data_IF_369554101050
#
_entry.id   IF_369554101050
#
_cell.length_a   1.000
_cell.length_b   1.000
_cell.length_c   1.000
_cell.angle_alpha   90.00
_cell.angle_beta   90.00
_cell.angle_gamma   90.00
#
_symmetry.space_group_name_H-M   'P 1'
#
loop_
_entity.id
_entity.type
_entity.pdbx_description
1 polymer ?
#
# COMPACT_ATOMS: atom_id res chain seq x y z
N UNK A 1 -40.57 -26.89 25.73
CA UNK A 1 -40.13 -27.41 26.84
C UNK A 1 -39.17 -28.89 26.61
N UNK A 2 -38.60 -28.62 27.71
CA UNK A 2 -37.06 -29.16 27.80
C UNK A 2 -35.69 -29.05 27.33
N UNK A 3 -34.92 -28.23 27.90
CA UNK A 3 -33.32 -27.73 27.74
C UNK A 3 -32.84 -29.78 27.81
N UNK A 4 -31.60 -29.86 27.06
CA UNK A 4 -30.43 -30.57 26.72
C UNK A 4 -29.00 -30.01 26.83
N UNK A 5 -28.60 -29.85 28.07
CA UNK A 5 -26.96 -29.89 28.05
C UNK A 5 -26.33 -30.53 27.47
N UNK A 6 -25.11 -30.97 26.68
CA UNK A 6 -23.77 -31.82 26.21
C UNK A 6 -22.87 -31.67 28.11
N UNK A 7 -23.10 -32.36 28.43
CA UNK A 7 -21.73 -32.94 29.74
C UNK A 7 -20.25 -31.53 29.16
N UNK A 8 -20.54 -31.28 30.57
CA UNK A 8 -19.03 -30.57 30.79
C UNK A 8 -17.88 -31.59 31.50
N UNK A 9 -16.61 -30.91 30.92
CA UNK A 9 -15.60 -31.38 31.32
C UNK A 9 -15.21 -31.96 33.09
N UNK A 10 -14.91 -33.35 32.83
CA UNK A 10 -14.67 -33.57 34.20
C UNK A 10 -12.92 -33.45 34.45
N UNK A 11 -12.63 -32.27 34.88
CA UNK A 11 -11.04 -31.70 35.97
C UNK A 11 -11.53 -32.32 37.24
N UNK A 12 -10.68 -33.41 37.65
CA UNK A 12 -10.35 -33.32 39.27
C UNK A 12 -11.11 -34.87 39.53
N UNK A 13 -9.58 -35.72 40.65
CA UNK A 13 -10.04 -36.85 40.91
C UNK A 13 -10.03 -36.72 42.47
N UNK A 14 -10.59 -36.97 43.45
CA UNK A 14 -10.36 -36.53 44.66
C UNK A 14 -9.44 -37.49 45.34
N UNK A 15 -8.43 -36.77 45.99
CA UNK A 15 -7.68 -37.31 47.42
C UNK A 15 -7.68 -36.33 48.50
N UNK A 16 -8.18 -36.97 49.30
CA UNK A 16 -8.01 -36.72 50.87
C UNK A 16 -8.32 -35.30 51.01
N UNK A 17 -9.84 -34.72 50.69
CA UNK A 17 -10.60 -33.77 51.68
C UNK A 17 -10.16 -32.67 51.84
N UNK A 18 -9.29 -32.33 50.81
CA UNK A 18 -9.01 -30.84 51.03
C UNK A 18 -9.23 -29.68 49.85
N UNK A 19 -9.95 -28.71 49.83
CA UNK A 19 -9.92 -27.85 48.16
C UNK A 19 -8.74 -26.89 48.23
N UNK A 20 -7.79 -27.34 47.50
CA UNK A 20 -6.54 -26.19 47.42
C UNK A 20 -7.19 -25.28 46.39
N UNK A 21 -7.13 -24.02 46.74
CA UNK A 21 -7.53 -22.74 46.33
C UNK A 21 -5.93 -22.27 45.99
N UNK A 22 -5.99 -23.02 44.39
CA UNK A 22 -4.73 -22.62 43.31
C UNK A 22 -5.27 -22.24 41.64
N UNK A 23 -6.53 -22.46 41.63
CA UNK A 23 -7.08 -22.75 40.28
C UNK A 23 -7.57 -20.61 40.12
N UNK A 24 -7.88 -19.70 41.12
CA UNK A 24 -8.26 -18.74 41.05
C UNK A 24 -7.26 -17.76 40.44
N UNK A 25 -6.24 -17.76 40.62
CA UNK A 25 -5.11 -17.16 39.96
C UNK A 25 -5.00 -17.13 39.18
N UNK A 26 -4.96 -18.35 37.99
CA UNK A 26 -4.54 -18.55 36.72
C UNK A 26 -5.97 -18.49 36.05
N UNK A 27 -6.88 -17.87 36.46
CA UNK A 27 -7.78 -17.58 35.50
C UNK A 27 -8.03 -16.03 35.09
N UNK A 28 -7.54 -15.50 36.25
CA UNK A 28 -7.45 -13.97 35.98
C UNK A 28 -6.19 -13.65 35.47
N UNK A 29 -5.43 -14.56 35.34
CA UNK A 29 -3.96 -14.55 34.21
C UNK A 29 -3.99 -14.46 32.87
N UNK A 30 -4.96 -15.91 32.92
CA UNK A 30 -5.58 -15.88 31.23
C UNK A 30 -6.75 -14.83 30.94
N UNK A 31 -7.49 -14.03 31.59
CA UNK A 31 -8.54 -12.92 31.52
C UNK A 31 -7.28 -11.85 31.69
N UNK A 32 -6.75 -11.52 31.39
CA UNK A 32 -5.87 -10.26 32.05
C UNK A 32 -4.92 -10.53 30.29
N UNK A 33 -4.27 -11.55 30.09
CA UNK A 33 -3.94 -12.17 28.83
C UNK A 33 -4.82 -11.82 27.48
N UNK A 34 -6.18 -12.65 27.75
CA UNK A 34 -7.07 -12.34 26.31
C UNK A 34 -7.47 -10.86 26.50
N UNK A 35 -8.25 -9.89 27.74
CA UNK A 35 -7.96 -8.90 27.39
C UNK A 35 -6.84 -8.10 26.79
N UNK A 36 -5.33 -8.55 27.31
CA UNK A 36 -4.70 -7.64 26.83
C UNK A 36 -4.16 -7.57 24.68
N UNK A 37 -4.73 -8.79 24.79
CA UNK A 37 -4.82 -9.34 22.92
C UNK A 37 -6.06 -8.84 22.32
N UNK A 38 -7.04 -8.42 22.92
CA UNK A 38 -7.84 -7.84 22.45
C UNK A 38 -7.54 -6.02 22.63
N UNK A 39 -6.32 -5.67 22.88
CA UNK A 39 -6.65 -4.14 22.55
C UNK A 39 -5.42 -3.96 22.01
N UNK A 40 -4.85 -4.95 20.84
CA UNK A 40 -3.89 -4.06 19.74
C UNK A 40 -4.62 -3.19 18.67
N UNK A 41 -4.85 -2.62 19.19
CA UNK A 41 -5.44 -1.52 17.98
C UNK A 41 -4.34 -1.28 16.87
N UNK A 42 -4.76 -1.93 15.78
CA UNK A 42 -4.30 -1.59 14.27
C UNK A 42 -4.27 -1.04 14.17
N UNK A 43 -3.72 0.38 14.73
CA UNK A 43 -3.76 1.33 13.91
C UNK A 43 -2.67 1.34 12.33
N UNK A 44 -3.24 0.61 11.26
CA UNK A 44 -2.99 0.96 10.16
C UNK A 44 -2.56 2.28 9.47
N UNK A 45 -1.50 2.61 10.32
CA UNK A 45 -0.84 3.85 9.59
C UNK A 45 0.12 3.10 7.94
N UNK A 46 -0.29 3.33 6.88
CA UNK A 46 0.36 3.86 5.67
C UNK A 46 0.02 3.67 4.28
N UNK A 47 -0.35 4.90 3.53
CA UNK A 47 -0.10 4.77 2.60
C UNK A 47 0.93 5.76 1.63
N UNK A 48 2.55 6.07 1.21
CA UNK A 48 3.04 6.91 1.27
C UNK A 48 3.34 7.81 2.29
N UNK A 49 4.58 8.05 2.60
CA UNK A 49 5.20 8.48 3.63
C UNK A 49 4.49 10.27 4.12
N UNK A 50 3.30 10.33 4.64
CA UNK A 50 3.15 11.65 5.33
C UNK A 50 4.04 11.65 6.44
N UNK A 51 4.83 11.09 7.34
CA UNK A 51 5.51 11.29 8.07
C UNK A 51 6.82 12.38 8.27
N UNK A 52 7.46 12.42 7.28
CA UNK A 52 8.36 13.30 6.85
C UNK A 52 7.92 14.60 6.43
N UNK A 53 6.65 14.66 5.76
CA UNK A 53 6.08 16.31 6.04
C UNK A 53 5.18 16.57 6.62
N UNK A 54 4.26 15.73 7.10
CA UNK A 54 3.84 16.06 8.57
C UNK A 54 4.35 16.00 9.89
N UNK A 55 3.41 16.74 10.94
CA UNK A 55 4.26 16.96 12.06
C UNK A 55 3.08 15.86 13.08
N UNK A 56 2.79 14.41 13.07
CA UNK A 56 2.29 13.82 13.78
C UNK A 56 1.92 14.42 15.76
N UNK A 57 2.97 15.44 16.09
CA UNK A 57 2.80 16.00 17.28
C UNK A 57 2.21 16.86 17.40
N UNK A 58 1.71 17.43 16.30
CA UNK A 58 1.05 18.78 16.17
C UNK A 58 0.02 18.75 15.45
N UNK A 59 -1.35 18.18 16.21
CA UNK A 59 -2.36 18.50 15.54
C UNK A 59 -3.60 19.96 15.44
N UNK A 60 -4.20 19.98 14.56
CA UNK A 60 -4.26 21.11 13.73
C UNK A 60 -6.04 21.11 14.14
N UNK A 61 -6.70 22.24 14.56
CA UNK A 61 -8.18 22.40 14.17
C UNK A 61 -8.27 23.47 13.47
N UNK A 62 -9.05 23.54 12.19
CA UNK A 62 -9.09 24.71 11.30
C UNK A 62 -10.86 24.71 11.12
N UNK A 63 -11.44 26.36 11.50
CA UNK A 63 -12.29 26.38 11.54
C UNK A 63 -12.45 27.47 9.98
N UNK A 64 -13.67 27.25 8.87
CA UNK A 64 -13.51 28.02 7.90
C UNK A 64 -14.37 27.22 7.00
N UNK A 65 -14.16 28.10 5.56
CA UNK A 65 -15.08 27.85 4.41
C UNK A 65 -14.11 26.88 3.39
N UNK A 66 -15.31 26.09 2.94
CA UNK A 66 -14.14 25.34 1.60
C UNK A 66 -13.87 26.10 0.43
N UNK A 67 -12.61 26.65 0.35
CA UNK A 67 -12.52 27.42 -0.93
C UNK A 67 -12.44 26.87 -2.29
N UNK A 68 -11.62 25.43 -2.30
CA UNK A 68 -11.35 25.06 -3.22
C UNK A 68 -11.25 23.35 -2.64
N UNK A 69 -11.28 22.13 -3.56
CA UNK A 69 -11.43 21.08 -3.38
C UNK A 69 -10.91 20.21 -4.95
N UNK A 70 -9.72 19.93 -4.76
CA UNK A 70 -8.78 19.38 -5.91
C UNK A 70 -8.77 18.08 -5.94
N UNK A 71 -9.64 17.64 -6.68
CA UNK A 71 -10.17 15.94 -6.51
C UNK A 71 -8.91 15.47 -7.54
N UNK A 72 -8.13 15.43 -7.46
CA UNK A 72 -7.05 14.71 -8.71
C UNK A 72 -5.89 13.99 -7.56
N UNK A 73 -4.88 13.41 -8.96
CA UNK A 73 -3.89 12.81 -7.91
C UNK A 73 -2.48 13.16 -8.67
N UNK A 74 -1.65 12.84 -7.94
CA UNK A 74 -1.59 12.06 -7.35
C UNK A 74 -1.83 12.04 -5.40
N UNK A 75 -2.09 13.19 -5.17
CA UNK A 75 -3.03 13.71 -3.95
C UNK A 75 -4.19 14.46 -4.16
N UNK A 76 -5.16 14.30 -3.32
CA UNK A 76 -6.13 15.24 -3.51
C UNK A 76 -5.87 16.15 -2.44
N UNK A 77 -6.49 17.59 -2.86
CA UNK A 77 -6.26 18.99 -1.43
C UNK A 77 -7.93 19.62 -1.35
N UNK A 78 -7.99 20.00 -0.14
CA UNK A 78 -9.02 20.92 0.13
C UNK A 78 -8.44 22.05 0.99
N UNK A 79 -8.97 23.46 0.49
CA UNK A 79 -8.01 24.48 0.83
C UNK A 79 -9.24 25.27 1.69
N UNK A 80 -8.95 25.59 2.37
CA UNK A 80 -9.80 26.20 3.66
C UNK A 80 -9.12 27.66 3.95
N UNK A 81 -10.41 28.38 3.71
CA UNK A 81 -10.44 30.10 3.95
C UNK A 81 -10.67 29.98 5.33
N UNK A 82 -9.92 30.34 6.09
CA UNK A 82 -9.77 30.51 8.10
C UNK A 82 -9.23 32.02 7.95
N UNK A 83 -9.44 32.37 9.59
CA UNK A 83 -8.74 33.66 10.02
C UNK A 83 -7.98 33.15 11.11
N UNK A 84 -6.76 33.51 10.43
CA UNK A 84 -5.55 33.27 11.79
C UNK A 84 -4.79 34.84 11.83
N UNK A 85 -4.79 34.83 13.38
CA UNK A 85 -4.25 35.95 13.79
C UNK A 85 -4.89 37.18 13.21
N UNK A 86 -6.00 37.45 12.90
CA UNK A 86 -6.80 38.66 12.83
C UNK A 86 -6.97 38.29 11.15
N UNK A 87 -6.16 37.66 10.39
CA UNK A 87 -5.52 38.03 9.09
C UNK A 87 -6.16 36.75 8.29
N UNK A 88 -6.71 36.91 7.09
CA UNK A 88 -7.39 35.77 6.19
C UNK A 88 -6.33 35.07 5.86
N UNK A 89 -6.58 33.63 5.59
CA UNK A 89 -5.56 32.33 4.99
C UNK A 89 -6.25 31.82 4.43
N UNK A 90 -5.62 30.77 3.78
CA UNK A 90 -5.69 29.63 2.88
C UNK A 90 -5.37 28.58 3.40
N UNK A 91 -5.60 27.70 4.64
CA UNK A 91 -4.54 26.38 4.52
C UNK A 91 -5.29 25.18 3.45
N UNK A 92 -4.28 24.34 3.30
CA UNK A 92 -4.15 23.56 2.06
C UNK A 92 -3.87 22.35 2.70
N UNK A 93 -5.14 21.28 3.15
CA UNK A 93 -4.89 20.26 3.23
C UNK A 93 -4.66 19.19 2.54
N UNK A 94 -3.73 18.17 2.61
CA UNK A 94 -3.35 17.38 1.66
C UNK A 94 -4.01 15.86 1.76
N UNK A 95 -4.71 14.93 1.54
CA UNK A 95 -5.43 13.83 1.28
C UNK A 95 -4.49 12.39 0.65
N UNK A 96 -5.37 11.76 0.69
CA UNK A 96 -5.11 10.54 -0.23
C UNK A 96 -5.18 10.72 -1.58
N UNK A 97 -4.71 9.88 -2.73
CA UNK A 97 -4.98 10.26 -4.11
C UNK A 97 -7.01 10.52 -4.32
N UNK A 98 -7.30 10.96 -5.31
CA UNK A 98 -8.64 10.68 -6.18
C UNK A 98 -9.14 9.25 -6.08
N UNK A 99 -8.43 8.68 -6.80
CA UNK A 99 -8.74 7.12 -6.78
C UNK A 99 -8.77 6.08 -5.61
N UNK A 100 -7.83 6.74 -4.25
CA UNK A 100 -8.63 5.93 -3.43
C UNK A 100 -9.68 6.44 -2.73
N UNK A 101 -9.85 7.88 -2.87
CA UNK A 101 -10.87 8.66 -2.24
C UNK A 101 -12.28 8.05 -2.95
N UNK A 102 -12.29 7.69 -4.16
CA UNK A 102 -13.43 7.42 -4.86
C UNK A 102 -13.79 6.15 -4.67
N UNK A 103 -13.35 5.23 -4.52
CA UNK A 103 -13.17 4.02 -3.74
C UNK A 103 -13.41 3.80 -2.15
N UNK A 104 -13.48 5.18 -1.65
CA UNK A 104 -14.09 5.12 -0.21
C UNK A 104 -15.49 6.18 -0.15
N UNK A 105 -16.15 6.42 -1.28
CA UNK A 105 -16.97 6.54 -1.61
C UNK A 105 -17.49 8.44 -1.78
N UNK A 106 -16.08 9.13 -2.23
CA UNK A 106 -15.89 10.24 -2.09
C UNK A 106 -16.19 11.23 -3.25
N UNK A 107 -16.87 11.99 -4.32
CA UNK A 107 -16.94 12.54 -5.14
C UNK A 107 -15.98 13.90 -5.67
N UNK A 108 -16.04 14.69 -6.35
CA UNK A 108 -15.37 15.70 -6.37
C UNK A 108 -16.58 16.58 -5.83
N UNK A 109 -17.69 16.53 -5.64
CA UNK A 109 -18.73 17.50 -4.42
C UNK A 109 -18.93 16.89 -3.25
N UNK A 110 -17.78 16.20 -2.70
CA UNK A 110 -17.76 15.94 -1.23
C UNK A 110 -17.65 17.33 -0.36
N UNK A 111 -16.70 18.28 -1.14
CA UNK A 111 -16.76 19.47 -0.14
C UNK A 111 -16.87 20.94 -1.93
N UNK A 112 -18.30 20.88 -0.83
CA UNK A 112 -18.57 22.20 -2.03
C UNK A 112 -18.28 23.50 -1.53
N UNK A 113 -17.94 24.12 -2.69
CA UNK A 113 -17.21 25.34 -2.21
C UNK A 113 -18.09 26.20 -1.40
N UNK A 114 -17.29 26.91 -0.58
CA UNK A 114 -18.23 28.14 0.35
C UNK A 114 -19.47 27.31 1.36
N UNK A 115 -18.47 26.23 1.44
CA UNK A 115 -19.58 25.39 2.54
C UNK A 115 -18.91 26.03 4.25
N UNK A 116 -19.64 26.02 5.10
CA UNK A 116 -18.51 26.27 6.29
C UNK A 116 -18.42 24.47 7.40
N UNK A 117 -16.80 24.60 7.46
CA UNK A 117 -16.40 23.22 8.02
C UNK A 117 -15.88 23.27 9.13
N UNK A 118 -15.64 22.67 9.90
CA UNK A 118 -14.49 22.32 10.58
C UNK A 118 -13.38 20.96 10.57
N UNK A 119 -12.04 21.31 10.36
CA UNK A 119 -11.17 20.18 9.43
C UNK A 119 -10.82 19.68 10.96
N UNK A 120 -10.04 18.01 11.07
CA UNK A 120 -9.32 17.86 11.93
C UNK A 120 -7.77 17.71 10.72
N UNK A 121 -6.97 17.81 11.37
CA UNK A 121 -5.89 18.28 10.44
C UNK A 121 -4.45 17.65 11.08
N UNK A 122 -3.24 17.85 10.24
CA UNK A 122 -1.92 17.26 11.13
C UNK A 122 -1.16 18.16 10.81
N UNK A 123 -0.48 19.12 11.27
CA UNK A 123 0.37 20.18 11.10
C UNK A 123 1.86 19.98 9.64
N UNK A 124 1.50 20.78 8.33
CA UNK A 124 2.89 20.15 7.68
C UNK A 124 3.94 20.66 8.59
N UNK A 125 5.05 19.85 8.74
CA UNK A 125 6.58 20.07 8.94
C UNK A 125 7.71 21.59 8.54
N UNK A 126 7.02 22.17 7.10
CA UNK A 126 7.85 23.01 6.66
C UNK A 126 6.69 23.79 5.79
N UNK A 127 5.76 24.44 5.68
CA UNK A 127 4.63 25.11 5.13
C UNK A 127 3.74 25.20 6.79
N UNK A 128 3.83 26.67 6.87
CA UNK A 128 2.68 26.65 8.26
C UNK A 128 1.33 27.01 7.87
N UNK A 129 1.01 26.90 6.54
CA UNK A 129 -0.02 26.51 6.26
C UNK A 129 -1.20 25.12 5.49
N UNK A 130 0.14 24.51 5.44
CA UNK A 130 0.01 23.12 4.71
C UNK A 130 -0.21 21.72 5.87
N UNK A 131 -1.30 21.06 5.54
CA UNK A 131 -1.51 20.28 6.27
C UNK A 131 -1.74 18.62 5.58
N UNK A 132 -2.03 17.58 6.93
CA UNK A 132 -2.47 16.27 6.15
C UNK A 132 -3.88 16.40 6.74
N UNK A 133 -4.91 16.42 6.00
CA UNK A 133 -6.06 15.79 6.02
C UNK A 133 -6.43 14.56 6.84
N UNK A 134 -7.34 14.93 8.14
CA UNK A 134 -7.94 13.85 9.24
C UNK A 134 -9.45 13.71 8.95
N UNK A 135 -10.08 14.44 9.14
CA UNK A 135 -11.40 14.64 9.07
C UNK A 135 -12.07 15.90 8.82
N UNK A 136 -13.14 16.32 8.56
CA UNK A 136 -14.06 17.70 8.85
C UNK A 136 -15.41 17.15 9.02
N UNK A 137 -15.77 18.17 10.01
CA UNK A 137 -17.13 17.92 9.85
C UNK A 137 -17.95 19.71 9.57
N UNK A 138 -19.14 19.34 8.82
CA UNK A 138 -19.91 20.64 8.24
C UNK A 138 -20.76 20.72 9.67
N UNK A 139 -21.59 22.06 9.49
CA UNK A 139 -22.21 22.74 10.47
C UNK A 139 -23.36 21.85 11.04
N UNK A 140 -24.23 21.54 10.02
CA UNK A 140 -25.28 20.69 9.84
C UNK A 140 -25.18 19.28 10.35
N UNK A 141 -23.80 18.74 10.86
CA UNK A 141 -23.30 17.70 11.82
C UNK A 141 -23.02 16.14 10.59
N UNK A 142 -22.53 16.74 9.17
CA UNK A 142 -22.16 15.88 8.40
C UNK A 142 -20.90 15.83 8.58
N UNK A 143 -20.29 14.49 9.02
CA UNK A 143 -19.18 13.86 9.10
C UNK A 143 -17.91 13.27 8.15
N UNK A 144 -17.10 13.54 7.38
CA UNK A 144 -16.34 13.67 6.19
C UNK A 144 -15.17 12.96 6.59
N UNK A 145 -14.69 11.70 6.55
CA UNK A 145 -13.93 11.02 6.94
C UNK A 145 -12.88 10.44 5.84
N UNK A 146 -11.16 9.99 6.00
CA UNK A 146 -10.90 9.10 4.89
C UNK A 146 -10.82 8.05 5.45
N UNK A 147 -12.01 7.68 5.68
CA UNK A 147 -12.20 6.12 6.72
C UNK A 147 -13.53 6.22 6.41
N UNK A 148 -14.37 6.76 5.58
CA UNK A 148 -15.86 6.90 5.73
C UNK A 148 -16.26 5.53 5.57
N UNK A 149 -17.12 5.09 6.61
CA UNK A 149 -17.93 3.45 7.36
C UNK A 149 -16.49 2.51 6.62
N UNK A 150 -16.86 1.28 7.70
CA UNK A 150 -16.68 0.04 7.36
C UNK A 150 -18.02 -0.39 6.48
N UNK A 151 -17.97 0.31 4.82
CA UNK A 151 -18.87 -0.17 4.00
C UNK A 151 -17.82 -2.21 3.96
N UNK A 152 -18.80 -2.63 4.48
CA UNK A 152 -18.52 -3.90 3.80
C UNK A 152 -19.15 -3.50 2.74
N UNK A 153 -18.44 -3.58 1.47
CA UNK A 153 -18.74 -3.93 0.12
C UNK A 153 -19.38 -4.56 -0.03
N UNK A 154 -20.87 -4.98 -0.12
CA UNK A 154 -21.15 -6.41 -0.60
C UNK A 154 -20.29 -6.48 -1.33
N UNK A 155 -19.61 -7.65 -1.04
CA UNK A 155 -19.18 -8.67 -1.58
C UNK A 155 -20.14 -9.63 -1.86
N UNK A 156 -20.85 -8.44 -3.16
CA UNK A 156 -22.36 -9.18 -3.71
C UNK A 156 -21.18 -9.79 -4.30
N UNK A 157 -21.58 -11.43 -4.60
CA UNK A 157 -20.78 -12.24 -4.87
C UNK A 157 -20.45 -11.83 -6.57
N UNK A 158 -19.47 -11.47 -6.56
CA UNK A 158 -18.42 -11.11 -8.39
C UNK A 158 -18.67 -12.58 -8.95
N UNK A 159 -19.72 -12.82 -9.64
CA UNK A 159 -19.57 -13.83 -9.99
C UNK A 159 -18.41 -14.14 -10.98
N UNK A 160 -17.07 -14.81 -10.31
CA UNK A 160 -16.52 -15.23 -11.04
C UNK A 160 -16.36 -16.12 -11.86
N UNK A 161 -17.24 -16.15 -12.78
CA UNK A 161 -17.91 -17.52 -13.84
C UNK A 161 -16.96 -17.28 -14.94
N UNK A 162 -15.25 -17.20 -14.46
CA UNK A 162 -14.16 -16.93 -14.72
C UNK A 162 -13.64 -18.65 -14.82
N UNK A 163 -13.40 -19.72 -16.06
CA UNK A 163 -12.30 -20.82 -16.09
C UNK A 163 -11.37 -20.50 -15.05
N UNK A 164 -10.47 -21.29 -14.22
CA UNK A 164 -9.65 -20.86 -13.28
C UNK A 164 -8.52 -21.56 -14.06
N UNK A 165 -8.52 -22.03 -14.54
CA UNK A 165 -7.26 -22.74 -15.88
C UNK A 165 -8.15 -22.84 -17.63
N UNK A 166 -7.09 -22.10 -18.27
CA UNK A 166 -7.48 -22.33 -20.01
C UNK A 166 -6.15 -23.22 -20.34
N UNK A 167 -6.89 -24.47 -20.74
CA UNK A 167 -5.74 -24.95 -21.74
C UNK A 167 -4.40 -25.52 -20.96
N UNK A 168 -4.90 -26.12 -19.17
CA UNK A 168 -3.73 -25.78 -18.46
C UNK A 168 -3.02 -24.85 -18.46
N UNK A 169 -3.53 -23.78 -18.25
CA UNK A 169 -2.65 -22.03 -18.51
C UNK A 169 -3.54 -21.77 -17.33
N UNK A 170 -3.58 -21.19 -16.04
CA UNK A 170 -4.06 -20.58 -15.22
C UNK A 170 -4.63 -18.95 -15.64
N UNK A 171 -5.94 -18.91 -15.39
CA UNK A 171 -6.46 -17.56 -15.72
C UNK A 171 -6.57 -16.60 -14.58
N UNK A 172 -5.00 -15.40 -14.89
CA UNK A 172 -5.47 -14.60 -14.43
C UNK A 172 -6.29 -13.48 -14.95
N UNK A 173 -6.54 -13.32 -15.56
CA UNK A 173 -7.67 -12.67 -16.44
C UNK A 173 -8.46 -11.67 -15.57
N UNK A 174 -7.95 -10.00 -15.58
CA UNK A 174 -9.33 -9.25 -14.96
C UNK A 174 -8.46 -8.03 -14.07
N UNK A 175 -9.23 -7.18 -13.45
CA UNK A 175 -8.45 -6.25 -12.73
C UNK A 175 -8.17 -7.04 -10.78
N UNK A 176 -7.04 -6.70 -10.84
CA UNK A 176 -6.34 -7.46 -9.43
C UNK A 176 -6.49 -5.86 -8.49
N UNK A 177 -6.58 -6.16 -6.93
CA UNK A 177 -5.96 -5.63 -6.08
C UNK A 177 -5.50 -6.22 -4.82
N UNK A 178 -4.42 -5.24 -4.55
CA UNK A 178 -3.68 -5.89 -3.39
C UNK A 178 -4.82 -6.14 -2.19
N UNK A 179 -4.21 -7.73 -1.37
CA UNK A 179 -5.47 -8.28 0.07
C UNK A 179 -5.33 -7.77 0.74
N UNK A 180 -3.92 -6.97 1.15
CA UNK A 180 -3.18 -6.40 2.50
C UNK A 180 -1.99 -5.45 1.98
N UNK A 181 -1.92 -5.03 3.09
CA UNK A 181 -0.82 -3.35 3.14
C UNK A 181 0.57 -4.55 3.96
N UNK A 182 0.47 -5.40 4.46
CA UNK A 182 1.52 -6.29 4.55
C UNK A 182 2.59 -6.17 3.62
N UNK A 183 4.05 -5.93 4.28
CA UNK A 183 5.10 -6.24 3.52
C UNK A 183 5.39 -5.16 2.04
N UNK A 184 4.53 -3.68 2.12
CA UNK A 184 4.56 -2.94 1.80
C UNK A 184 5.72 -1.96 1.61
N UNK A 185 6.46 -1.80 3.02
CA UNK A 185 7.90 -1.62 3.26
C UNK A 185 8.87 -2.55 3.33
N UNK A 186 9.17 -3.87 3.22
CA UNK A 186 9.80 -4.71 3.71
C UNK A 186 10.50 -4.83 2.80
N UNK A 187 11.68 -5.67 2.58
CA UNK A 187 12.91 -5.59 1.49
C UNK A 187 12.78 -7.41 1.27
N UNK A 188 12.77 -8.07 2.75
CA UNK A 188 12.76 -9.21 2.84
C UNK A 188 11.83 -10.52 3.38
N UNK A 189 10.57 -9.84 4.25
CA UNK A 189 9.96 -10.41 4.86
C UNK A 189 8.32 -10.27 4.42
N UNK A 190 7.15 -10.89 4.17
CA UNK A 190 5.91 -11.01 4.13
C UNK A 190 5.19 -10.62 4.95
N UNK A 191 5.22 -10.80 6.70
CA UNK A 191 5.11 -10.36 7.80
C UNK A 191 5.94 -9.07 8.45
N UNK A 192 6.66 -8.66 7.96
CA UNK A 192 7.22 -7.42 8.60
C UNK A 192 6.31 -5.95 8.37
N UNK A 193 5.78 -6.07 9.01
CA UNK A 193 5.22 -4.56 9.68
C UNK A 193 6.54 -3.68 9.92
N UNK A 194 7.43 -3.46 9.16
CA UNK A 194 8.99 -2.65 9.66
C UNK A 194 8.20 -1.26 8.98
N UNK A 195 7.37 -1.43 10.21
CA UNK A 195 7.14 0.97 10.31
C UNK A 195 8.80 1.67 10.17
N UNK A 196 9.81 1.04 9.95
CA UNK A 196 11.21 1.97 10.32
C UNK A 196 11.69 2.68 9.40
N UNK A 197 10.45 3.88 9.56
CA UNK A 197 11.12 5.10 9.41
C UNK A 197 11.81 5.93 10.35
N UNK A 198 12.96 6.02 10.35
CA UNK A 198 13.59 6.92 10.97
C UNK A 198 13.28 7.97 10.80
N UNK A 199 12.16 8.80 11.40
CA UNK A 199 12.03 10.18 11.58
C UNK A 199 13.53 11.40 11.12
N UNK A 200 14.72 10.90 12.05
CA UNK A 200 15.18 11.60 12.52
C UNK A 200 16.43 12.35 11.79
N UNK A 201 16.37 11.31 10.17
CA UNK A 201 17.90 11.45 9.59
C UNK A 201 18.76 10.96 10.52
N UNK A 202 19.13 10.21 11.55
CA UNK A 202 20.12 10.13 12.51
C UNK A 202 20.46 8.54 12.13
N UNK A 203 21.74 8.77 11.93
CA UNK A 203 22.87 7.50 12.22
C UNK A 203 22.70 6.15 12.97
N UNK A 204 21.61 5.90 12.36
CA UNK A 204 20.82 4.17 13.01
C UNK A 204 21.06 3.63 11.26
N UNK A 205 21.48 2.24 11.16
CA UNK A 205 21.40 1.78 9.63
C UNK A 205 19.79 1.60 9.39
N UNK A 206 20.01 2.16 8.13
CA UNK A 206 18.79 2.21 7.05
C UNK A 206 18.35 0.63 7.44
N UNK A 207 17.20 -0.17 7.43
CA UNK A 207 16.14 -1.58 7.21
C UNK A 207 17.03 -1.89 5.93
N UNK A 208 17.77 -2.65 6.01
CA UNK A 208 18.17 -3.40 5.02
C UNK A 208 19.11 -3.16 4.09
N UNK A 209 19.95 -2.22 4.74
CA UNK A 209 21.60 -1.88 4.87
C UNK A 209 22.51 -2.71 4.92
N UNK A 210 22.43 -3.71 5.28
CA UNK A 210 22.83 -5.21 4.80
C UNK A 210 22.69 -6.13 3.71
N UNK A 211 21.82 -6.05 3.12
CA UNK A 211 21.69 -6.17 1.58
C UNK A 211 22.62 -5.52 0.52
N UNK A 212 22.98 -4.14 0.42
CA UNK A 212 23.39 -3.21 -0.04
C UNK A 212 24.98 -3.38 -0.33
N UNK A 213 25.59 -2.93 -1.25
CA UNK A 213 26.71 -2.90 -1.77
C UNK A 213 27.62 -1.55 -1.11
N UNK A 214 28.47 -0.61 -1.13
CA UNK A 214 28.72 0.41 -0.63
C UNK A 214 28.53 1.47 -1.81
N UNK A 215 28.39 1.11 -3.09
CA UNK A 215 27.62 2.02 -4.23
C UNK A 215 26.55 2.43 -3.75
N UNK A 216 25.38 1.03 -3.40
CA UNK A 216 23.96 0.80 -3.12
C UNK A 216 23.72 1.83 -1.82
N UNK A 217 24.65 1.72 -0.81
CA UNK A 217 24.61 2.47 0.19
C UNK A 217 24.93 4.11 -0.03
N UNK A 218 25.72 4.24 -0.86
CA UNK A 218 26.23 5.17 -0.71
C UNK A 218 25.05 6.29 -2.15
N UNK A 219 24.41 5.76 -3.03
CA UNK A 219 23.43 6.02 -3.69
C UNK A 219 22.05 6.27 -2.91
N UNK A 220 21.61 5.63 -2.27
CA UNK A 220 20.68 5.81 -0.97
C UNK A 220 20.89 6.57 -0.22
N UNK A 221 22.15 7.17 0.24
CA UNK A 221 22.50 7.99 0.98
C UNK A 221 22.53 9.40 0.79
N UNK A 222 22.31 9.40 -0.76
CA UNK A 222 22.39 10.41 -1.38
C UNK A 222 21.10 10.99 -2.15
N UNK A 223 20.18 9.86 -2.10
CA UNK A 223 19.06 10.20 -2.62
C UNK A 223 18.20 10.88 -1.30
N UNK A 224 17.49 11.91 -1.27
CA UNK A 224 16.77 12.46 -0.28
C UNK A 224 14.86 12.21 -0.52
N UNK A 225 14.38 11.12 -0.17
CA UNK A 225 13.13 10.34 -0.69
C UNK A 225 12.16 11.65 -0.84
N UNK A 226 12.10 12.65 0.12
CA UNK A 226 10.96 13.74 -0.08
C UNK A 226 10.75 14.63 -1.38
N UNK A 227 12.69 14.33 -2.21
CA UNK A 227 12.60 15.66 -3.13
C UNK A 227 12.85 14.79 -4.17
N UNK A 228 13.60 13.51 -3.68
CA UNK A 228 13.75 12.79 -5.14
C UNK A 228 12.78 11.58 -5.68
N UNK A 229 11.28 11.39 -5.04
CA UNK A 229 10.85 10.57 -5.24
C UNK A 229 10.43 10.73 -6.87
N UNK A 230 10.62 9.37 -7.60
CA UNK A 230 9.82 9.90 -8.82
C UNK A 230 8.00 9.40 -9.17
N UNK A 231 7.57 9.62 -8.20
CA UNK A 231 6.22 10.05 -7.87
C UNK A 231 6.04 11.20 -8.49
N UNK A 232 6.82 12.08 -7.96
CA UNK A 232 6.62 13.69 -7.66
C UNK A 232 6.93 13.74 -9.59
N UNK A 233 7.39 13.15 -10.12
CA UNK A 233 7.98 13.33 -11.70
C UNK A 233 6.74 12.42 -12.13
N UNK A 234 5.66 12.25 -12.06
CA UNK A 234 4.64 10.93 -12.37
C UNK A 234 4.85 9.60 -13.09
N UNK A 235 6.03 9.26 -11.71
CA UNK A 235 6.28 7.79 -12.80
C UNK A 235 6.02 7.04 -11.79
N UNK A 236 5.44 5.79 -12.05
CA UNK A 236 5.95 4.46 -11.33
C UNK A 236 6.73 3.98 -10.56
N UNK A 237 8.37 4.38 -10.98
CA UNK A 237 9.62 4.30 -10.15
C UNK A 237 10.20 3.08 -10.44
N UNK A 238 9.34 1.81 -10.56
CA UNK A 238 9.72 0.43 -10.55
C UNK A 238 8.84 -0.58 -10.73
N UNK A 239 9.27 -2.16 -11.49
CA UNK A 239 8.19 -2.39 -11.05
C UNK A 239 7.77 -3.46 -9.83
N UNK A 240 8.40 -3.23 -8.90
CA UNK A 240 8.06 -3.75 -7.42
C UNK A 240 7.16 -2.36 -6.99
N UNK A 241 6.87 -0.98 -7.36
CA UNK A 241 6.28 -0.36 -7.02
C UNK A 241 5.00 0.02 -7.68
N UNK A 242 5.15 -0.39 -8.53
CA UNK A 242 3.65 -0.73 -9.45
C UNK A 242 2.59 -1.81 -9.03
N UNK A 243 2.97 -2.72 -8.71
CA UNK A 243 2.56 -4.14 -7.65
C UNK A 243 2.23 -3.75 -6.66
N UNK A 244 3.17 -3.00 -6.23
CA UNK A 244 3.00 -2.71 -4.57
C UNK A 244 2.16 -1.60 -4.11
N UNK A 245 1.53 -0.35 -5.01
CA UNK A 245 0.42 0.31 -4.31
C UNK A 245 -0.44 0.09 -4.00
N UNK A 246 -0.72 0.68 -3.12
CA UNK A 246 -1.79 0.46 -2.12
C UNK A 246 -3.25 0.93 -2.59
N UNK A 247 -4.16 0.30 -2.58
CA UNK A 247 -5.40 0.52 -2.90
C UNK A 247 -6.20 0.60 -4.47
N UNK A 248 -4.82 0.40 -5.82
CA UNK A 248 -4.64 0.58 -7.03
C UNK A 248 -5.12 -0.88 -7.51
N UNK A 249 -5.73 -0.89 -8.89
CA UNK A 249 -6.13 -2.10 -9.67
C UNK A 249 -4.83 -2.09 -10.28
N UNK A 250 -4.65 -3.58 -10.70
CA UNK A 250 -3.59 -3.87 -12.01
C UNK A 250 -4.51 -5.29 -12.87
N UNK A 251 -4.81 -4.19 -13.90
CA UNK A 251 -5.62 -5.32 -15.08
C UNK A 251 -4.68 -6.30 -15.50
N UNK A 252 -4.80 -7.53 -15.81
CA UNK A 252 -4.24 -8.68 -16.56
C UNK A 252 -4.89 -9.01 -17.96
N UNK A 253 -4.27 -9.43 -18.84
CA UNK A 253 -4.80 -9.72 -19.94
C UNK A 253 -3.99 -10.72 -20.63
N UNK A 254 -4.26 -12.08 -20.98
CA UNK A 254 -3.47 -13.02 -21.58
C UNK A 254 -4.22 -13.38 -22.66
N UNK A 255 -3.44 -13.66 -23.36
CA UNK A 255 -3.39 -14.50 -24.90
C UNK A 255 -2.03 -15.50 -25.17
N UNK A 256 -2.32 -15.95 -26.23
CA UNK A 256 -1.11 -17.17 -26.38
C UNK A 256 -0.19 -16.44 -26.58
N UNK A 257 0.37 -15.09 -27.13
CA UNK A 257 1.56 -14.75 -27.03
C UNK A 257 2.19 -13.67 -26.31
N UNK A 258 1.22 -13.21 -25.16
CA UNK A 258 1.08 -11.94 -24.63
C UNK A 258 0.48 -12.07 -23.66
N UNK A 259 1.13 -11.11 -22.17
CA UNK A 259 0.42 -10.67 -20.91
C UNK A 259 0.41 -9.61 -21.19
N UNK A 260 -0.47 -8.44 -20.89
CA UNK A 260 -0.88 -7.03 -20.79
C UNK A 260 -1.23 -6.92 -19.52
N UNK A 261 0.04 -5.81 -18.73
CA UNK A 261 -0.37 -5.80 -17.24
C UNK A 261 -0.58 -4.39 -17.43
N UNK A 262 -2.01 -3.66 -16.59
CA UNK A 262 -2.29 -2.47 -16.74
C UNK A 262 -2.19 -1.85 -15.48
N UNK A 263 -1.49 -1.31 -14.75
CA UNK A 263 -1.10 -1.28 -13.29
C UNK A 263 -2.26 0.79 -13.13
N UNK A 264 -3.23 0.71 -12.09
CA UNK A 264 -3.75 1.84 -12.06
C UNK A 264 -3.01 2.86 -11.54
N UNK A 265 -1.85 2.46 -11.08
CA UNK A 265 -0.61 3.45 -10.33
C UNK A 265 0.12 4.03 -11.50
N UNK A 266 0.11 5.42 -11.82
CA UNK A 266 0.58 6.35 -12.47
C UNK A 266 0.79 5.54 -14.26
N UNK A 267 -0.50 5.02 -14.39
CA UNK A 267 -0.74 4.73 -15.61
C UNK A 267 0.10 3.42 -16.54
N UNK A 268 1.01 3.09 -15.59
CA UNK A 268 1.88 1.75 -15.63
C UNK A 268 1.22 0.80 -16.95
N UNK A 269 1.64 0.72 -17.91
CA UNK A 269 1.64 -0.38 -19.02
C UNK A 269 2.53 -1.35 -19.28
N UNK A 270 2.81 -2.75 -18.88
CA UNK A 270 3.94 -3.48 -19.42
C UNK A 270 3.36 -4.85 -20.55
N UNK A 271 3.88 -5.03 -21.27
CA UNK A 271 3.83 -5.95 -22.23
C UNK A 271 4.78 -6.83 -21.80
N UNK A 272 4.66 -7.99 -21.86
CA UNK A 272 5.23 -9.60 -21.52
C UNK A 272 4.63 -10.08 -22.56
N UNK A 273 6.21 -10.61 -24.19
CA UNK A 273 6.13 -11.24 -24.97
C UNK A 273 6.28 -12.88 -24.23
N UNK A 274 5.43 -13.38 -24.25
CA UNK A 274 5.66 -15.44 -23.88
C UNK A 274 6.93 -16.07 -24.66
N UNK A 275 7.87 -15.84 -24.08
CA UNK A 275 9.03 -16.66 -24.97
C UNK A 275 10.44 -16.76 -23.28
N UNK A 276 11.24 -17.53 -23.46
CA UNK A 276 11.89 -17.95 -22.55
C UNK A 276 13.72 -17.33 -22.74
N UNK A 277 13.54 -16.64 -23.83
CA UNK A 277 14.90 -16.00 -24.18
C UNK A 277 14.12 -13.99 -24.69
N UNK A 278 15.31 -13.83 -23.93
CA UNK A 278 15.56 -11.78 -24.54
C UNK A 278 15.95 -11.50 -25.55
N UNK A 279 14.98 -10.74 -26.80
CA UNK A 279 15.76 -10.45 -27.59
C UNK A 279 17.09 -9.57 -27.39
N UNK A 280 17.60 -9.49 -28.67
CA UNK A 280 19.36 -8.95 -28.39
C UNK A 280 18.77 -7.55 -28.83
N UNK A 281 19.60 -6.39 -28.02
CA UNK A 281 19.66 -5.09 -28.51
C UNK A 281 18.18 -4.52 -28.10
N UNK A 282 17.45 -4.76 -26.78
CA UNK A 282 16.74 -4.10 -26.31
C UNK A 282 17.43 -3.10 -25.82
N UNK A 283 16.35 -1.74 -25.43
CA UNK A 283 16.85 -0.28 -25.04
C UNK A 283 16.17 -0.81 -23.67
N UNK A 284 17.33 0.32 -22.68
CA UNK A 284 16.67 -0.01 -21.07
C UNK A 284 15.38 0.87 -21.16
N UNK A 285 14.80 0.36 -20.53
CA UNK A 285 13.58 1.64 -20.09
C UNK A 285 13.22 1.62 -18.75
N UNK A 286 12.10 2.08 -18.43
CA UNK A 286 11.92 2.30 -16.43
C UNK A 286 11.30 1.03 -15.77
N UNK A 287 11.00 0.43 -16.72
CA UNK A 287 10.20 -0.80 -16.47
C UNK A 287 10.98 -2.36 -17.25
N UNK A 288 12.01 -1.97 -17.79
CA UNK A 288 12.78 -3.11 -17.94
C UNK A 288 12.29 -3.18 -19.41
N UNK A 289 12.89 -4.44 -19.82
CA UNK A 289 12.21 -5.17 -21.20
C UNK A 289 12.09 -6.93 -20.48
N UNK A 290 10.80 -6.69 -20.65
CA UNK A 290 9.79 -8.70 -20.04
C UNK A 290 9.90 -9.66 -21.08
N UNK A 291 9.88 -10.41 -20.57
CA UNK A 291 9.87 -12.22 -21.18
C UNK A 291 8.82 -12.68 -19.88
N UNK A 292 8.19 -13.82 -20.64
CA UNK A 292 7.51 -14.85 -19.57
C UNK A 292 7.53 -16.16 -20.43
N UNK A 293 7.43 -16.82 -19.05
CA UNK A 293 6.61 -18.64 -19.35
C UNK A 293 5.75 -19.22 -18.31
N UNK A 294 5.11 -20.21 -18.83
CA UNK A 294 4.96 -20.82 -17.35
C UNK A 294 6.24 -22.19 -17.63
N UNK A 295 6.12 -22.15 -15.95
CA UNK A 295 6.34 -23.31 -15.31
C UNK A 295 5.18 -24.05 -14.28
N UNK A 296 4.94 -24.92 -14.73
CA UNK A 296 3.27 -25.66 -14.55
C UNK A 296 2.31 -24.77 -14.58
N UNK A 297 1.70 -24.54 -13.98
CA UNK A 297 0.53 -23.50 -13.16
C UNK A 297 1.36 -22.19 -12.64
N UNK A 298 2.77 -21.52 -13.01
CA UNK A 298 3.09 -20.34 -12.37
C UNK A 298 3.94 -19.69 -13.56
N UNK A 299 3.13 -18.40 -14.08
CA UNK A 299 3.63 -17.47 -14.81
C UNK A 299 4.91 -17.21 -14.74
N UNK A 300 5.98 -17.00 -14.81
CA UNK A 300 7.32 -16.73 -14.23
C UNK A 300 7.21 -14.66 -15.35
N UNK A 301 7.82 -14.06 -14.67
CA UNK A 301 8.21 -12.88 -15.59
C UNK A 301 9.46 -12.65 -15.71
N UNK A 302 10.46 -12.32 -16.89
CA UNK A 302 11.70 -12.01 -16.34
C UNK A 302 12.26 -10.88 -16.61
N UNK A 303 12.69 -10.09 -16.14
CA UNK A 303 13.11 -8.42 -16.57
C UNK A 303 14.24 -8.16 -16.08
N UNK A 304 15.03 -7.56 -16.87
CA UNK A 304 16.47 -7.19 -17.61
C UNK A 304 16.22 -5.51 -18.28
N UNK A 305 17.23 -4.63 -18.61
CA UNK A 305 17.29 -3.84 -19.33
C UNK A 305 16.39 -2.60 -18.68
N UNK A 306 16.05 -2.60 -16.87
CA UNK A 306 15.69 -1.53 -16.15
C UNK A 306 16.18 0.20 -16.19
N UNK A 307 16.17 0.88 -16.30
CA UNK A 307 16.40 2.22 -15.98
C UNK A 307 17.13 2.22 -14.64
N UNK A 308 18.21 2.67 -14.00
CA UNK A 308 18.23 3.10 -12.78
C UNK A 308 16.99 3.90 -12.42
N UNK A 309 16.74 3.40 -11.02
CA UNK A 309 15.52 4.09 -10.22
C UNK A 309 15.62 3.54 -8.87
N UNK A 310 14.59 3.86 -8.10
CA UNK A 310 13.82 3.33 -7.15
C UNK A 310 12.68 2.25 -6.19
N UNK A 311 13.51 1.48 -6.13
CA UNK A 311 13.03 -0.36 -5.73
C UNK A 311 12.31 0.53 -4.06
N UNK A 312 12.58 1.03 -3.69
CA UNK A 312 11.82 1.32 -2.45
C UNK A 312 12.10 2.55 -2.00
N UNK A 313 11.23 3.53 -1.78
CA UNK A 313 11.44 5.00 -1.32
C UNK A 313 12.13 4.95 -0.05
N UNK A 314 11.51 4.37 1.10
CA UNK A 314 11.42 4.25 2.45
C UNK A 314 11.81 2.92 2.73
N UNK A 315 13.32 2.66 2.98
CA UNK A 315 14.37 3.68 3.05
C UNK A 315 15.40 4.21 2.25
N UNK A 316 15.14 4.13 1.15
CA UNK A 316 15.59 4.82 -0.28
C UNK A 316 16.51 3.69 -0.60
N UNK A 317 16.07 2.72 -1.45
CA UNK A 317 16.74 1.51 -2.19
C UNK A 317 16.67 1.65 -3.44
N UNK A 318 17.42 2.17 -3.80
CA UNK A 318 17.47 2.16 -5.35
C UNK A 318 18.35 1.28 -6.26
N UNK A 319 18.37 0.65 -6.99
CA UNK A 319 18.96 -0.19 -8.18
C UNK A 319 19.02 0.58 -9.57
N UNK A 320 20.49 0.45 -10.08
CA UNK A 320 20.85 0.17 -10.87
C UNK A 320 20.21 0.02 -12.32
N UNK A 321 20.93 0.44 -13.65
CA UNK A 321 20.08 -0.14 -14.85
C UNK A 321 20.74 -1.55 -14.87
N UNK A 322 21.32 -2.15 -14.27
CA UNK A 322 22.05 -3.57 -13.97
C UNK A 322 20.61 -4.09 -13.21
N UNK A 323 19.68 -3.92 -12.66
CA UNK A 323 18.44 -4.61 -12.03
C UNK A 323 18.16 -5.88 -12.90
N UNK A 324 18.68 -6.99 -12.66
CA UNK A 324 17.11 -8.39 -13.11
C UNK A 324 16.32 -8.31 -11.85
N UNK A 325 15.15 -8.36 -12.73
CA UNK A 325 14.29 -8.60 -11.77
C UNK A 325 13.04 -9.72 -12.24
N UNK A 326 12.79 -10.53 -11.28
CA UNK A 326 11.87 -12.08 -11.52
C UNK A 326 10.42 -11.89 -10.85
N UNK A 327 9.23 -12.12 -11.53
CA UNK A 327 8.53 -12.08 -10.96
C UNK A 327 7.71 -13.69 -11.11
N UNK A 328 6.83 -14.21 -10.14
CA UNK A 328 6.40 -15.62 -10.47
C UNK A 328 5.27 -15.14 -9.35
N UNK A 329 3.96 -15.54 -10.43
CA UNK A 329 2.66 -15.08 -10.47
C UNK A 329 2.05 -16.71 -10.53
N UNK A 330 1.68 -16.89 -8.92
CA UNK A 330 0.61 -18.51 -8.90
C UNK A 330 -0.70 -18.70 -8.12
N UNK A 331 -1.91 -18.46 -9.08
CA UNK A 331 -3.21 -18.66 -8.69
C UNK A 331 -2.72 -19.67 -7.28
N UNK A 332 -3.81 -18.86 -6.07
CA UNK A 332 -3.72 -19.56 -4.90
C UNK A 332 -5.18 -21.20 -5.24
N UNK A 333 -4.77 -21.96 -4.16
CA UNK A 333 -5.59 -23.15 -4.37
C UNK A 333 -7.88 -22.77 -4.38
N UNK A 334 -7.92 -21.56 -3.84
CA UNK A 334 -9.21 -21.15 -3.82
C UNK A 334 -9.74 -20.87 -5.11
N UNK A 335 -8.68 -20.48 -6.19
CA UNK A 335 -8.70 -20.28 -7.42
C UNK A 335 -9.30 -18.45 -7.78
N UNK A 336 -9.30 -18.11 -6.66
CA UNK A 336 -10.08 -16.65 -6.52
C UNK A 336 -8.69 -15.49 -6.21
N UNK A 337 -7.93 -16.04 -5.43
CA UNK A 337 -6.20 -15.31 -4.95
C UNK A 337 -5.11 -15.65 -6.43
N UNK A 338 -4.08 -14.66 -6.16
CA UNK A 338 -2.89 -15.11 -6.33
C UNK A 338 -1.62 -14.64 -5.35
N UNK A 339 -0.60 -15.14 -5.57
CA UNK A 339 0.47 -15.07 -4.85
C UNK A 339 1.45 -14.51 -5.69
N UNK A 340 2.00 -13.03 -5.55
CA UNK A 340 2.80 -12.59 -6.54
C UNK A 340 3.97 -12.97 -5.95
N UNK A 341 5.27 -13.41 -5.97
CA UNK A 341 6.71 -13.78 -5.56
C UNK A 341 7.57 -13.09 -6.51
N UNK A 342 8.46 -12.09 -6.20
CA UNK A 342 9.74 -11.76 -6.66
C UNK A 342 10.90 -11.44 -5.84
N UNK A 343 11.84 -11.15 -6.94
CA UNK A 343 13.38 -11.57 -6.66
C UNK A 343 14.23 -10.43 -7.13
N UNK A 344 14.82 -9.64 -6.84
CA UNK A 344 15.58 -8.53 -6.97
C UNK A 344 17.24 -8.55 -7.29
N UNK A 345 18.15 -8.38 -8.27
CA UNK A 345 19.31 -8.59 -8.30
C UNK A 345 19.90 -7.71 -8.87
N UNK A 346 21.00 -7.16 -8.75
CA UNK A 346 21.53 -5.85 -9.15
C UNK A 346 23.20 -5.90 -8.61
N UNK A 347 24.11 -6.28 -9.48
CA UNK A 347 25.35 -6.40 -8.98
C UNK A 347 26.38 -5.46 -8.54
N UNK A 348 25.57 -3.89 -9.08
CA UNK A 348 26.18 -2.71 -8.42
C UNK A 348 25.63 -2.26 -7.05
N UNK A 349 24.02 -2.74 -6.73
CA UNK A 349 23.84 -2.00 -5.82
C UNK A 349 22.97 -3.23 -5.16
N UNK A 350 23.35 -4.52 -5.06
CA UNK A 350 23.10 -5.88 -3.86
C UNK A 350 24.34 -6.31 -3.78
N UNK A 351 24.69 -6.50 -2.60
CA UNK A 351 25.54 -8.18 -2.20
C UNK A 351 24.64 -9.51 -2.48
N UNK A 352 23.87 -9.23 -2.24
CA UNK A 352 22.98 -11.10 -2.36
C UNK A 352 21.51 -10.71 -3.05
N UNK A 353 20.95 -11.70 -4.02
CA UNK A 353 19.89 -11.17 -4.11
C UNK A 353 18.73 -11.32 -2.90
N UNK A 354 17.46 -10.72 -2.75
CA UNK A 354 16.35 -10.51 -2.25
C UNK A 354 15.29 -10.68 -3.01
N UNK A 355 14.01 -10.75 -2.06
CA UNK A 355 13.10 -11.33 -2.39
C UNK A 355 11.78 -11.03 -1.33
N UNK A 356 10.46 -10.79 -2.09
CA UNK A 356 9.56 -10.47 -1.35
C UNK A 356 8.21 -11.11 -2.07
N UNK A 357 7.07 -11.32 -1.17
CA UNK A 357 5.60 -11.63 -1.59
C UNK A 357 4.62 -10.52 -1.53
N UNK A 358 4.16 -10.85 -2.46
CA UNK A 358 2.58 -9.87 -2.70
C UNK A 358 1.61 -10.75 -2.41
N UNK A 359 0.51 -10.28 -2.04
CA UNK A 359 -0.94 -11.51 -2.43
C UNK A 359 -2.11 -10.62 -2.83
N UNK A 360 -2.54 -10.68 -3.90
CA UNK A 360 -3.43 -10.31 -4.54
C UNK A 360 -5.28 -11.31 -4.79
N UNK A 361 -6.29 -10.37 -4.39
CA UNK A 361 -7.70 -10.57 -4.19
C UNK A 361 -8.24 -9.59 -6.10
N UNK A 362 -9.03 -10.42 -6.45
CA UNK A 362 -10.04 -9.77 -7.36
C UNK A 362 -10.91 -8.42 -6.81
N UNK A 363 -10.32 -7.45 -8.16
CA UNK A 363 -10.72 -6.54 -7.70
C UNK A 363 -12.15 -5.96 -7.75
N UNK A 364 -12.68 -5.24 -7.06
CA UNK A 364 -14.16 -4.76 -7.21
C UNK A 364 -14.82 -3.43 -8.21
N UNK A 365 -13.43 -3.21 -8.92
CA UNK A 365 -13.41 -2.00 -9.53
C UNK A 365 -12.30 -2.28 -10.97
N UNK A 366 -12.84 -1.57 -11.51
CA UNK A 366 -11.78 -1.98 -13.00
C UNK A 366 -10.29 -0.82 -12.73
N UNK A 367 -9.25 -0.75 -13.83
CA UNK A 367 -8.47 -0.01 -13.56
C UNK A 367 -8.81 1.87 -14.16
N UNK A 368 -8.75 2.23 -13.38
CA UNK A 368 -8.84 4.04 -13.55
C UNK A 368 -7.74 4.32 -14.21
N UNK A 369 -8.13 5.95 -14.75
CA UNK A 369 -6.87 7.00 -15.31
C UNK A 369 -6.39 7.12 -14.18
N UNK A 370 -4.59 7.47 -13.86
CA UNK A 370 -4.23 7.94 -13.01
C UNK A 370 -4.04 9.26 -13.21
N UNK A 371 -3.88 9.76 -14.82
CA UNK A 371 -3.80 11.20 -14.96
C UNK A 371 -2.52 12.29 -14.13
N UNK A 372 -1.48 11.57 -13.36
CA UNK A 372 -0.90 12.50 -12.97
C UNK A 372 -0.24 13.37 -13.82
N UNK A 373 0.34 14.65 -13.55
CA UNK A 373 0.53 15.88 -14.42
C UNK A 373 1.66 16.30 -13.45
N UNK A 374 2.76 16.91 -13.87
CA UNK A 374 3.92 17.36 -12.65
C UNK A 374 3.19 18.17 -12.23
N UNK A 375 2.61 19.68 -12.26
CA UNK A 375 2.09 20.71 -11.29
C UNK A 375 1.35 20.39 -10.17
N UNK A 376 0.46 18.95 -10.24
CA UNK A 376 -0.46 18.63 -9.69
C UNK A 376 0.72 17.85 -8.25
N UNK A 377 1.89 16.92 -8.96
CA UNK A 377 2.62 16.04 -8.84
C UNK A 377 3.91 16.89 -7.36
N UNK A 378 3.83 18.61 -7.92
CA UNK A 378 4.91 19.05 -7.12
C UNK A 378 3.66 20.82 -6.13
N UNK A 379 2.91 20.53 -5.50
CA UNK A 379 2.37 21.59 -4.69
C UNK A 379 3.38 21.71 -3.93
#
# INVERSE_FOLDING_TARGET
>A
VHCFLPRGLRLGKLVNGNWEVKSIINIYKILIIVASVLFINSTSYSHHSNAPHYDKTKPLTIFGFVEEFEFVNPHAFVHIKSIRNGESVIFSCEMLPSNTLMKQGWTKNTFPTNRQVKVNAIAARRNPLGCWFESAETMDGIKIEPRGVVIEFDSGAFNYDKPVFINNIPNFKGPWKRSSLLGFRSLTSPDANTSGHDPSGGSSPKPGSDILTEEGLKAGNEHNAPLDDPALQCSGASIRRVWGNPFSATDIIQTSDFIYLSHEYMDVKRIIKLTKEHDDGYQNQLYGHSIGWYEDDTLVIDTIGSGSGVLLPYPGVLHSDQLHFVEKIKLNDDGLSFTLTWLAEDPIYYKKSFSGIMHFEPSAYDVQAWDCTFEKANR
#
